data_IF_749692221542
#
_entry.id   IF_749692221542
#
_cell.length_a   1.000
_cell.length_b   1.000
_cell.length_c   1.000
_cell.angle_alpha   90.00
_cell.angle_beta   90.00
_cell.angle_gamma   90.00
#
_symmetry.space_group_name_H-M   'P 1'
#
loop_
_entity.id
_entity.type
_entity.pdbx_description
1 polymer ?
#
# COMPACT_ATOMS: atom_id res chain seq x y z
N UNK A 1 12.56 51.89 18.61
CA UNK A 1 13.11 50.76 19.04
C UNK A 1 11.89 49.98 19.23
N UNK A 2 10.39 50.35 19.82
CA UNK A 2 9.56 48.98 20.14
C UNK A 2 8.83 49.09 19.14
N UNK A 3 8.66 49.69 17.96
CA UNK A 3 7.70 49.25 16.73
C UNK A 3 8.52 48.05 16.00
N UNK A 4 9.89 48.60 16.16
CA UNK A 4 11.10 47.50 15.23
C UNK A 4 10.47 46.04 16.19
N UNK A 5 10.85 45.78 17.23
CA UNK A 5 10.95 44.40 18.03
C UNK A 5 9.12 43.88 17.53
N UNK A 6 8.42 44.90 17.56
CA UNK A 6 7.07 43.95 17.37
C UNK A 6 6.83 43.88 16.08
N UNK A 7 7.50 44.40 14.84
CA UNK A 7 7.82 43.79 13.52
C UNK A 7 8.47 42.60 13.14
N UNK A 8 9.44 42.46 13.77
CA UNK A 8 10.53 41.28 13.70
C UNK A 8 9.79 40.33 14.23
N UNK A 9 8.74 40.42 15.89
CA UNK A 9 7.62 39.21 16.46
C UNK A 9 6.84 38.93 15.50
N UNK A 10 6.28 39.86 14.69
CA UNK A 10 5.18 39.41 13.70
C UNK A 10 5.49 38.77 12.03
N UNK A 11 6.62 39.31 12.40
CA UNK A 11 8.16 38.29 11.23
C UNK A 11 8.41 37.10 11.52
N UNK A 12 8.77 36.82 12.78
CA UNK A 12 8.84 35.69 13.30
C UNK A 12 7.38 34.24 13.48
N UNK A 13 6.49 34.76 13.91
CA UNK A 13 5.31 34.52 13.72
C UNK A 13 4.81 33.64 12.49
N UNK A 14 4.71 34.91 11.80
CA UNK A 14 4.39 34.46 9.99
C UNK A 14 5.30 33.30 9.75
N UNK A 15 6.15 33.17 9.96
CA UNK A 15 7.46 32.28 9.07
C UNK A 15 7.32 30.87 10.33
N UNK A 16 6.71 30.59 11.15
CA UNK A 16 6.60 30.07 11.67
C UNK A 16 4.96 28.99 12.07
N UNK A 17 4.03 30.15 11.01
CA UNK A 17 2.81 29.62 10.93
C UNK A 17 2.88 28.76 9.45
N UNK A 18 3.89 29.58 8.97
CA UNK A 18 4.19 28.98 6.84
C UNK A 18 4.81 27.27 7.20
N UNK A 19 5.67 27.22 8.28
CA UNK A 19 6.61 26.23 8.63
C UNK A 19 5.61 24.48 8.13
N UNK A 20 4.57 24.61 8.59
CA UNK A 20 3.74 23.04 9.10
C UNK A 20 2.56 22.63 7.69
N UNK A 21 3.46 22.28 6.42
CA UNK A 21 3.05 21.91 5.35
C UNK A 21 3.96 21.14 4.64
N UNK A 22 4.58 19.93 5.19
CA UNK A 22 5.05 19.05 4.77
C UNK A 22 4.22 18.57 3.97
N UNK A 23 4.69 18.58 2.45
CA UNK A 23 3.69 17.83 1.67
C UNK A 23 3.73 16.07 2.05
N UNK A 24 2.73 15.41 2.34
CA UNK A 24 2.83 13.98 2.34
C UNK A 24 3.12 13.22 0.81
N UNK A 25 4.21 12.49 0.89
CA UNK A 25 4.68 11.79 -0.48
C UNK A 25 3.68 10.54 -0.73
N UNK A 26 4.25 9.84 -1.80
CA UNK A 26 3.21 8.92 -1.95
C UNK A 26 2.55 8.09 -1.24
N UNK A 27 0.85 7.44 -1.57
CA UNK A 27 0.54 6.42 0.06
C UNK A 27 0.83 5.37 -0.44
N UNK A 28 1.70 5.23 -1.69
CA UNK A 28 1.91 3.67 -1.43
C UNK A 28 3.58 3.13 -1.06
N UNK A 29 4.15 4.28 -1.53
CA UNK A 29 5.48 4.05 -0.72
C UNK A 29 5.89 4.52 0.56
N UNK A 30 4.47 5.07 1.71
CA UNK A 30 5.00 6.12 2.46
C UNK A 30 4.40 5.36 3.91
N UNK A 31 4.24 4.23 3.66
CA UNK A 31 3.36 3.23 4.22
C UNK A 31 4.10 2.01 4.59
N UNK A 32 4.89 2.20 5.53
CA UNK A 32 6.02 0.88 5.69
C UNK A 32 5.25 0.16 6.70
N UNK A 33 3.89 -0.30 6.72
CA UNK A 33 3.17 -1.51 7.44
C UNK A 33 3.69 -3.02 7.42
N UNK A 34 4.54 -3.02 6.57
CA UNK A 34 5.35 -4.55 7.21
C UNK A 34 6.12 -4.24 8.22
N UNK A 35 6.54 -3.25 8.92
CA UNK A 35 7.11 -3.38 9.75
C UNK A 35 6.24 -4.11 11.49
N UNK A 36 5.12 -4.24 11.53
CA UNK A 36 3.95 -4.89 11.97
C UNK A 36 4.00 -6.12 12.46
N UNK A 37 4.92 -6.84 10.85
CA UNK A 37 5.25 -8.06 10.83
C UNK A 37 6.47 -8.62 10.79
N UNK A 38 7.50 -7.90 11.21
CA UNK A 38 9.15 -8.42 11.67
C UNK A 38 9.07 -9.14 12.34
N UNK A 39 8.42 -10.22 12.96
CA UNK A 39 8.93 -11.25 13.94
C UNK A 39 7.94 -12.83 12.93
N UNK A 40 7.90 -11.91 11.55
CA UNK A 40 7.48 -13.43 10.23
C UNK A 40 8.27 -13.74 9.82
N UNK A 41 8.76 -14.79 10.31
CA UNK A 41 10.30 -15.56 9.27
C UNK A 41 10.01 -14.90 8.16
N UNK A 42 8.96 -15.57 6.96
CA UNK A 42 8.89 -14.93 6.04
C UNK A 42 9.02 -13.67 5.30
N UNK A 43 8.85 -12.77 6.48
CA UNK A 43 8.80 -11.26 6.19
C UNK A 43 10.13 -10.75 6.66
N UNK A 44 10.94 -11.64 7.59
CA UNK A 44 11.88 -10.96 7.86
C UNK A 44 13.19 -11.33 7.34
N UNK A 45 12.60 -12.48 6.09
CA UNK A 45 14.13 -12.73 5.32
C UNK A 45 13.85 -11.81 4.20
N UNK A 46 13.22 -10.60 4.06
CA UNK A 46 13.12 -10.04 2.60
C UNK A 46 14.40 -9.24 3.01
N UNK A 47 15.13 -9.27 2.13
CA UNK A 47 16.05 -8.32 1.87
C UNK A 47 15.68 -7.22 0.46
N UNK A 48 15.74 -6.17 1.06
CA UNK A 48 15.17 -4.75 0.09
C UNK A 48 16.19 -4.54 -0.73
N UNK A 49 15.95 -4.45 -2.54
CA UNK A 49 16.40 -4.59 -3.29
C UNK A 49 17.15 -5.46 -4.13
N UNK A 50 16.60 -6.60 -3.01
CA UNK A 50 17.15 -8.11 -3.89
C UNK A 50 15.84 -8.62 -4.38
N UNK A 51 16.33 -9.35 -5.62
CA UNK A 51 15.21 -10.21 -6.07
C UNK A 51 14.67 -11.19 -5.38
N UNK A 52 13.29 -11.30 -4.63
CA UNK A 52 12.37 -12.29 -4.06
C UNK A 52 13.13 -13.56 -4.21
N UNK A 53 13.03 -14.81 -3.47
CA UNK A 53 13.23 -16.28 -3.57
C UNK A 53 12.09 -16.81 -3.96
N UNK A 54 12.12 -17.91 -4.78
CA UNK A 54 10.96 -19.02 -4.66
C UNK A 54 10.48 -19.28 -4.19
N UNK A 55 10.59 -19.21 -2.75
CA UNK A 55 9.94 -19.52 -1.27
C UNK A 55 9.35 -18.27 -1.06
N UNK A 56 9.31 -16.68 -1.26
CA UNK A 56 8.60 -16.22 -1.10
C UNK A 56 7.53 -16.21 -2.14
N UNK A 57 8.31 -16.56 -3.36
CA UNK A 57 6.89 -16.64 -4.14
C UNK A 57 5.43 -17.37 -4.03
N UNK A 58 5.79 -19.09 -3.25
CA UNK A 58 5.47 -19.96 -3.10
C UNK A 58 4.39 -19.34 -2.03
N UNK A 59 4.97 -18.33 -0.83
CA UNK A 59 4.07 -18.43 0.20
C UNK A 59 3.28 -17.37 -0.34
N UNK A 60 3.38 -16.59 -1.15
CA UNK A 60 2.42 -15.57 -2.39
C UNK A 60 1.09 -16.26 -2.69
N UNK A 61 1.78 -17.45 -3.45
CA UNK A 61 0.65 -18.26 -4.06
C UNK A 61 0.31 -19.13 -3.57
N UNK A 62 0.23 -19.36 -2.21
CA UNK A 62 -0.54 -20.53 -1.55
C UNK A 62 -1.60 -19.92 -1.12
N UNK A 63 -2.98 -20.80 -1.19
CA UNK A 63 -3.94 -19.77 -1.06
C UNK A 63 -4.30 -19.75 0.60
N UNK A 64 -4.20 -20.93 1.78
CA UNK A 64 -4.14 -20.98 2.81
C UNK A 64 -3.62 -20.11 3.46
N UNK A 65 -2.18 -19.17 2.93
CA UNK A 65 -1.58 -18.26 3.68
C UNK A 65 -2.14 -16.77 4.41
N UNK A 66 -1.88 -16.10 5.37
CA UNK A 66 -2.84 -15.18 5.50
C UNK A 66 -2.31 -13.53 4.72
N UNK A 67 -3.45 -13.31 4.10
CA UNK A 67 -3.63 -12.13 2.86
C UNK A 67 -3.02 -10.97 3.77
N UNK A 68 -3.00 -10.65 5.12
CA UNK A 68 -2.28 -9.98 6.31
C UNK A 68 -0.01 -9.85 5.60
N UNK A 69 -0.23 -11.08 6.32
CA UNK A 69 1.12 -11.18 5.51
C UNK A 69 1.67 -11.29 4.51
N UNK A 70 0.73 -12.08 3.14
CA UNK A 70 1.74 -11.83 2.16
C UNK A 70 1.34 -10.11 1.33
N UNK A 71 0.51 -9.22 2.26
CA UNK A 71 0.57 -7.79 1.54
C UNK A 71 1.89 -6.89 2.68
N UNK A 72 1.90 -7.87 3.73
CA UNK A 72 3.32 -6.83 4.39
C UNK A 72 4.75 -7.55 3.93
N UNK A 73 4.81 -8.99 3.35
CA UNK A 73 5.95 -9.30 2.13
C UNK A 73 5.71 -8.44 1.31
N UNK A 74 4.80 -8.17 0.23
CA UNK A 74 5.38 -7.10 -0.85
C UNK A 74 5.43 -5.77 -0.44
N UNK A 75 4.95 -4.76 0.69
CA UNK A 75 5.16 -3.84 1.09
C UNK A 75 6.73 -3.97 1.66
N UNK A 76 7.41 -4.87 2.37
CA UNK A 76 8.88 -5.05 2.71
C UNK A 76 9.54 -5.30 0.94
N UNK A 77 9.23 -5.79 0.08
CA UNK A 77 9.92 -5.97 -1.23
C UNK A 77 9.72 -4.69 -1.63
N UNK A 78 8.88 -3.73 -1.87
CA UNK A 78 9.11 -2.59 -1.90
C UNK A 78 9.19 -1.67 -3.24
N UNK A 79 9.42 -0.55 -3.52
CA UNK A 79 9.52 0.06 -4.67
C UNK A 79 11.15 0.83 -4.59
N UNK A 80 11.00 0.96 -6.25
CA UNK A 80 12.02 1.83 -6.25
C UNK A 80 11.95 2.72 -7.17
N UNK A 81 12.93 4.09 -7.42
CA UNK A 81 12.68 4.97 -8.06
C UNK A 81 12.49 4.63 -9.61
N UNK A 82 13.60 3.68 -10.37
CA UNK A 82 14.21 3.54 -11.35
C UNK A 82 12.42 2.42 -12.03
N UNK A 83 12.45 2.14 -11.03
CA UNK A 83 10.87 1.09 -10.96
C UNK A 83 11.49 -0.21 -10.92
N UNK A 84 10.36 -1.62 -10.73
CA UNK A 84 11.04 -2.86 -10.59
C UNK A 84 10.44 -3.49 -11.53
N UNK A 85 10.62 -4.94 -11.25
CA UNK A 85 9.87 -6.14 -12.18
C UNK A 85 8.99 -7.32 -11.50
N UNK A 86 9.05 -6.93 -9.93
CA UNK A 86 8.58 -7.68 -9.20
C UNK A 86 7.34 -8.92 -9.57
N UNK A 87 6.44 -7.96 -10.59
CA UNK A 87 5.04 -8.46 -10.96
C UNK A 87 5.38 -9.58 -12.04
N UNK A 88 6.31 -9.33 -12.82
CA UNK A 88 6.82 -10.08 -13.71
C UNK A 88 7.21 -11.45 -13.09
N UNK A 89 8.02 -11.08 -12.03
CA UNK A 89 8.95 -12.51 -11.53
C UNK A 89 8.00 -13.57 -11.26
N UNK A 90 7.20 -12.58 -10.47
CA UNK A 90 5.97 -13.35 -9.63
C UNK A 90 4.69 -13.83 -10.55
N UNK A 91 4.72 -13.28 -12.04
CA UNK A 91 3.59 -13.83 -13.08
C UNK A 91 4.48 -15.16 -13.32
N UNK A 92 5.76 -15.12 -13.48
CA UNK A 92 6.63 -15.91 -14.10
C UNK A 92 6.77 -17.29 -12.99
N UNK A 93 6.92 -16.94 -11.87
CA UNK A 93 6.85 -18.37 -11.06
C UNK A 93 5.68 -18.61 -11.22
N UNK A 94 4.60 -18.29 -10.84
CA UNK A 94 3.07 -18.86 -11.23
C UNK A 94 3.28 -19.50 -12.49
N UNK A 95 3.32 -18.93 -13.55
CA UNK A 95 3.93 -19.81 -14.87
C UNK A 95 4.20 -21.11 -15.04
N UNK A 96 5.84 -20.92 -14.44
CA UNK A 96 6.68 -22.55 -13.91
C UNK A 96 5.99 -23.21 -13.03
N UNK A 97 5.66 -22.72 -12.20
CA UNK A 97 4.24 -23.59 -11.14
C UNK A 97 3.14 -24.53 -11.81
N UNK A 98 2.62 -23.72 -12.84
CA UNK A 98 1.43 -24.02 -13.76
C UNK A 98 0.24 -23.92 -12.43
N UNK A 99 0.21 -22.76 -11.85
CA UNK A 99 -0.72 -22.19 -11.53
C UNK A 99 -1.59 -21.40 -12.00
N UNK A 100 -0.99 -20.53 -13.23
CA UNK A 100 -1.71 -19.93 -14.11
C UNK A 100 -0.91 -20.08 -15.42
N UNK A 101 -1.84 -19.91 -16.62
CA UNK A 101 -0.88 -20.17 -18.04
C UNK A 101 -1.12 -18.96 -18.61
N UNK A 102 -1.86 -17.81 -18.16
CA UNK A 102 -2.08 -16.47 -18.66
C UNK A 102 -2.21 -15.79 -17.35
N UNK A 103 -2.23 -14.18 -17.50
CA UNK A 103 -2.45 -13.84 -16.37
C UNK A 103 -3.77 -13.45 -16.17
N UNK A 104 -4.52 -13.04 -17.27
CA UNK A 104 -6.29 -14.05 -17.02
C UNK A 104 -7.19 -14.26 -16.25
N UNK A 105 -5.99 -15.64 -15.90
CA UNK A 105 -6.20 -17.08 -15.39
C UNK A 105 -6.49 -16.53 -13.60
N UNK A 106 -5.49 -15.28 -12.93
CA UNK A 106 -5.88 -14.61 -12.04
C UNK A 106 -7.01 -14.56 -11.34
N UNK A 107 -7.97 -13.75 -12.47
CA UNK A 107 -8.95 -13.22 -12.42
C UNK A 107 -10.48 -14.26 -12.06
N UNK A 108 -10.04 -15.40 -12.23
CA UNK A 108 -11.05 -16.54 -11.57
C UNK A 108 -10.39 -17.40 -10.41
N UNK A 109 -9.28 -17.01 -9.68
CA UNK A 109 -8.67 -17.79 -8.94
C UNK A 109 -9.48 -17.08 -7.51
N UNK A 110 -10.05 -17.90 -6.54
CA UNK A 110 -10.95 -18.04 -5.52
C UNK A 110 -9.74 -18.19 -3.99
N UNK A 111 -9.92 -17.73 -2.76
CA UNK A 111 -10.38 -16.31 -2.15
C UNK A 111 -9.09 -15.23 -4.11
N UNK A 112 -9.39 -14.01 -3.44
CA UNK A 112 -8.94 -13.36 -4.83
C UNK A 112 -7.36 -12.46 -4.11
N UNK A 113 -7.04 -13.16 -3.15
CA UNK A 113 -5.89 -12.49 -2.66
C UNK A 113 -4.55 -13.04 -3.50
N UNK A 114 -4.45 -13.85 -4.58
CA UNK A 114 -3.39 -14.13 -5.75
C UNK A 114 -3.62 -12.90 -6.60
N UNK A 115 -5.19 -12.44 -6.94
CA UNK A 115 -4.87 -11.44 -7.79
C UNK A 115 -4.34 -9.59 -7.50
N UNK A 116 -4.98 -10.22 -5.45
CA UNK A 116 -4.58 -8.92 -5.02
C UNK A 116 -2.68 -8.46 -4.71
N UNK A 117 -1.96 -9.90 -4.46
CA UNK A 117 -0.80 -10.34 -4.24
C UNK A 117 0.01 -9.41 -5.78
N UNK A 118 -0.67 -9.33 -7.09
CA UNK A 118 -0.41 -9.56 -8.36
C UNK A 118 -0.63 -8.36 -8.35
N UNK A 119 -1.62 -7.66 -7.81
CA UNK A 119 -1.57 -5.97 -8.29
C UNK A 119 -0.96 -5.50 -7.27
N UNK A 120 -0.83 -5.36 -6.04
CA UNK A 120 0.16 -4.75 -5.22
C UNK A 120 1.51 -4.60 -5.57
N UNK A 121 2.37 -5.64 -6.15
CA UNK A 121 3.91 -6.02 -6.67
C UNK A 121 3.76 -5.27 -8.22
N UNK A 122 2.63 -4.87 -9.29
CA UNK A 122 2.34 -4.34 -9.82
C UNK A 122 2.55 -2.77 -9.61
N UNK A 123 1.58 -2.58 -8.60
CA UNK A 123 1.60 -1.03 -8.04
C UNK A 123 2.86 -0.07 -7.54
N UNK A 124 3.89 -1.23 -6.92
CA UNK A 124 5.26 -1.09 -6.13
C UNK A 124 6.11 -0.97 -7.28
N UNK A 125 5.73 -1.79 -8.50
CA UNK A 125 6.73 -2.05 -9.46
C UNK A 125 6.81 -0.27 -10.57
N UNK A 126 5.82 0.17 -10.59
CA UNK A 126 5.65 1.69 -11.26
C UNK A 126 4.72 2.33 -10.26
N UNK A 127 4.55 3.10 -9.31
CA UNK A 127 3.45 3.96 -8.48
C UNK A 127 3.26 5.29 -9.10
N UNK A 128 4.22 5.46 -10.52
CA UNK A 128 3.50 6.34 -11.30
C UNK A 128 2.38 5.88 -12.19
N UNK A 129 1.98 5.01 -12.59
CA UNK A 129 0.88 4.29 -13.20
C UNK A 129 0.38 3.04 -12.68
N UNK A 130 -0.80 3.75 -12.17
CA UNK A 130 -1.31 2.24 -10.97
C UNK A 130 -2.71 2.11 -11.80
N UNK A 131 -3.01 2.58 -12.90
CA UNK A 131 -5.05 2.35 -12.86
C UNK A 131 -4.92 0.92 -13.60
N UNK A 132 -3.78 0.21 -13.65
CA UNK A 132 -4.34 -1.26 -14.01
C UNK A 132 -3.83 -2.35 -13.19
N UNK A 133 -2.97 -1.63 -12.48
CA UNK A 133 -2.97 -2.11 -10.67
C UNK A 133 -4.15 -2.14 -9.58
N UNK A 134 -4.97 -1.16 -9.57
CA UNK A 134 -5.87 -0.50 -9.23
C UNK A 134 -7.05 -1.32 -9.97
N UNK A 135 -7.07 -1.31 -11.10
CA UNK A 135 -8.21 -2.61 -11.62
C UNK A 135 -8.40 -3.63 -11.38
N UNK A 136 -7.28 -4.41 -10.65
CA UNK A 136 -6.81 -5.58 -10.26
C UNK A 136 -7.35 -5.91 -8.98
N UNK A 137 -6.95 -5.09 -8.26
CA UNK A 137 -7.61 -4.75 -7.08
C UNK A 137 -9.06 -4.83 -6.64
N UNK A 138 -9.17 -3.99 -7.43
CA UNK A 138 -10.76 -3.84 -7.66
C UNK A 138 -11.74 -4.84 -7.86
N UNK A 139 -10.93 -5.83 -8.12
CA UNK A 139 -11.61 -7.00 -8.79
C UNK A 139 -11.07 -8.25 -7.56
N UNK A 140 -9.86 -8.25 -7.21
CA UNK A 140 -9.98 -9.04 -6.15
C UNK A 140 -10.78 -8.34 -4.67
N UNK A 141 -10.94 -7.11 -4.46
CA UNK A 141 -12.26 -6.48 -3.32
C UNK A 141 -13.77 -7.00 -4.02
N UNK A 142 -13.83 -7.58 -5.21
CA UNK A 142 -14.92 -8.19 -5.03
C UNK A 142 -15.25 -9.55 -4.91
N UNK A 143 -13.74 -10.20 -4.77
CA UNK A 143 -13.41 -11.73 -4.68
C UNK A 143 -13.48 -11.76 -3.37
N UNK A 144 -12.99 -10.95 -2.81
CA UNK A 144 -12.70 -10.96 -1.20
C UNK A 144 -13.85 -10.03 -0.24
N UNK A 145 -14.52 -9.50 -0.40
CA UNK A 145 -15.19 -8.37 0.55
C UNK A 145 -15.42 -8.10 1.52
N UNK A 146 -15.29 -8.85 2.30
CA UNK A 146 -15.19 -8.95 3.58
C UNK A 146 -13.36 -8.64 4.55
N UNK A 147 -12.75 -8.68 3.55
CA UNK A 147 -11.07 -8.73 4.28
C UNK A 147 -10.97 -7.60 4.54
N UNK A 148 -10.72 -6.91 5.43
CA UNK A 148 -9.93 -5.95 5.81
C UNK A 148 -8.64 -5.56 5.08
N UNK A 149 -7.99 -6.62 5.20
CA UNK A 149 -6.64 -6.47 4.45
C UNK A 149 -6.87 -5.96 2.92
N UNK A 150 -7.82 -7.01 2.48
CA UNK A 150 -7.99 -6.00 0.45
C UNK A 150 -8.53 -5.70 0.38
N UNK A 151 -9.45 -4.88 1.38
CA UNK A 151 -9.99 -3.12 1.23
C UNK A 151 -9.17 -2.42 1.37
N UNK A 152 -8.25 -2.63 2.40
CA UNK A 152 -7.29 -1.06 2.34
C UNK A 152 -6.59 -0.95 1.36
N UNK A 153 -5.59 -2.68 1.55
CA UNK A 153 -4.91 -2.25 0.31
C UNK A 153 -5.28 -1.88 -1.24
N UNK A 154 -6.43 -2.62 -1.61
CA UNK A 154 -6.97 -1.72 -2.57
C UNK A 154 -7.11 -0.56 -3.05
N UNK A 155 -7.62 0.15 -1.36
CA UNK A 155 -8.19 1.86 -1.26
C UNK A 155 -6.27 2.33 -1.15
N UNK A 156 -5.71 1.97 -1.11
CA UNK A 156 -3.76 2.54 -0.98
C UNK A 156 -3.81 2.53 -2.34
N UNK A 157 -3.82 1.79 -3.34
CA UNK A 157 -3.60 1.63 -5.08
C UNK A 157 -5.11 2.51 -5.28
N UNK A 158 -5.36 2.81 -5.01
CA UNK A 158 -6.81 3.62 -5.53
C UNK A 158 -5.88 5.16 -4.99
N UNK A 159 -5.46 5.50 -4.14
CA UNK A 159 -5.27 6.81 -3.31
C UNK A 159 -4.62 7.05 -4.53
N UNK A 160 -3.49 6.26 -4.40
CA UNK A 160 -1.96 6.62 -5.30
C UNK A 160 -2.79 7.37 -6.81
N UNK A 161 -3.94 6.87 -7.18
CA UNK A 161 -4.60 7.72 -8.83
C UNK A 161 -4.97 8.78 -8.64
N UNK A 162 -5.27 9.23 -7.26
CA UNK A 162 -5.82 10.02 -6.62
C UNK A 162 -4.72 11.40 -6.50
N UNK A 163 -3.63 10.86 -5.98
CA UNK A 163 -2.37 11.02 -5.07
C UNK A 163 -2.06 13.06 -5.74
N UNK A 164 -2.22 12.93 -7.37
CA UNK A 164 -1.71 14.23 -7.87
C UNK A 164 -2.66 14.84 -8.09
N UNK A 165 -4.01 14.67 -7.54
CA UNK A 165 -5.36 15.48 -7.98
C UNK A 165 -6.01 15.84 -6.57
N UNK A 166 -6.08 14.94 -6.01
CA UNK A 166 -7.35 15.46 -4.98
C UNK A 166 -6.88 14.79 -3.69
N UNK A 167 -6.08 15.34 -2.54
CA UNK A 167 -6.12 15.21 -1.35
C UNK A 167 -6.84 14.58 -0.72
N UNK A 168 -7.75 14.92 -0.67
CA UNK A 168 -9.39 14.48 0.23
C UNK A 168 -9.68 13.66 0.04
N UNK A 169 -9.77 13.01 -1.63
CA UNK A 169 -9.93 11.83 -2.15
C UNK A 169 -9.14 10.81 -1.34
N UNK A 170 -7.81 10.92 -1.64
CA UNK A 170 -6.48 9.92 -0.59
C UNK A 170 -6.91 9.90 0.26
N UNK A 171 -7.28 10.35 1.39
CA UNK A 171 -7.93 10.28 2.77
C UNK A 171 -8.95 9.86 2.94
N UNK A 172 -9.88 10.48 2.21
CA UNK A 172 -11.58 9.39 2.43
C UNK A 172 -11.65 7.89 1.53
N UNK A 173 -10.65 7.70 0.92
CA UNK A 173 -10.86 6.29 -0.04
C UNK A 173 -9.90 5.17 1.44
N UNK A 174 -9.38 5.86 2.27
CA UNK A 174 -8.56 4.92 2.72
C UNK A 174 -9.36 4.92 4.30
N UNK A 175 -9.91 5.94 4.99
CA UNK A 175 -10.45 6.17 5.61
C UNK A 175 -11.90 5.57 5.45
N UNK A 176 -12.91 5.41 4.46
CA UNK A 176 -13.97 4.45 4.37
C UNK A 176 -13.53 3.38 4.56
N UNK A 177 -12.41 2.54 5.27
CA UNK A 177 -12.16 1.06 5.15
C UNK A 177 -12.20 1.19 6.84
N UNK A 178 -11.39 2.12 7.66
CA UNK A 178 -11.45 1.94 8.94
C UNK A 178 -12.89 2.42 9.21
N UNK A 179 -13.70 2.93 8.81
CA UNK A 179 -15.07 3.74 9.08
C UNK A 179 -16.19 1.92 9.22
N UNK A 180 -15.54 1.33 8.24
CA UNK A 180 -16.18 -0.22 7.94
C UNK A 180 -16.13 -1.13 8.91
N UNK A 181 -16.94 -1.21 9.74
CA UNK A 181 -17.16 -1.94 11.20
C UNK A 181 -17.45 -3.42 10.51
N UNK A 182 -18.45 -3.63 9.35
CA UNK A 182 -18.45 -5.01 9.04
C UNK A 182 -17.24 -5.59 8.24
N UNK A 183 -15.83 -5.19 7.90
CA UNK A 183 -15.36 -6.19 7.78
C UNK A 183 -14.77 -6.74 8.68
N UNK A 184 -14.41 -8.06 8.12
CA UNK A 184 -13.28 -9.24 8.77
C UNK A 184 -12.43 -8.71 9.61
N UNK A 185 -11.62 -8.58 10.29
CA UNK A 185 -10.82 -8.11 11.24
C UNK A 185 -9.74 -8.96 10.80
N UNK A 186 -8.26 -8.70 9.49
CA UNK A 186 -7.96 -9.90 9.38
C UNK A 186 -6.87 -8.97 9.19
N UNK A 187 -6.37 -7.92 9.47
CA UNK A 187 -4.70 -7.06 9.66
C UNK A 187 -4.60 -7.23 11.23
N UNK A 188 -3.15 -7.23 11.44
CA UNK A 188 -2.71 -6.50 12.53
C UNK A 188 -2.88 -5.35 12.46
N UNK A 189 -2.76 -4.81 14.19
CA UNK A 189 -3.69 -3.67 14.94
C UNK A 189 -2.34 -2.75 14.51
N UNK A 190 -1.23 -2.78 14.54
CA UNK A 190 0.12 -2.15 14.60
C UNK A 190 -0.34 -1.66 13.03
N UNK A 191 -0.10 -2.69 12.39
CA UNK A 191 -0.47 -2.42 10.84
C UNK A 191 -1.25 -1.54 10.33
N UNK A 192 -2.39 -1.39 10.98
CA UNK A 192 -3.61 -0.13 10.63
C UNK A 192 -3.26 0.71 11.12
N UNK A 193 -2.14 0.56 12.41
CA UNK A 193 -2.03 1.79 12.76
C UNK A 193 -0.96 2.74 12.29
N UNK A 194 -0.08 2.09 11.69
CA UNK A 194 1.31 2.59 10.23
C UNK A 194 0.57 3.55 9.29
N UNK A 195 -0.45 2.40 8.84
CA UNK A 195 -1.33 3.03 7.40
C UNK A 195 -1.84 4.52 7.91
N UNK A 196 -2.54 4.35 9.03
CA UNK A 196 -3.31 5.42 9.32
C UNK A 196 -3.11 7.14 9.39
N UNK A 197 -1.57 6.47 10.18
CA UNK A 197 -1.13 7.56 11.16
C UNK A 197 -0.41 8.25 9.77
N UNK A 198 -0.19 7.52 8.82
CA UNK A 198 0.59 8.59 7.31
C UNK A 198 -0.67 8.80 6.71
N UNK A 199 -1.69 8.08 6.53
CA UNK A 199 -2.84 8.48 5.44
C UNK A 199 -3.89 9.88 6.11
N UNK A 200 -3.43 9.92 7.56
CA UNK A 200 -4.52 11.12 8.45
C UNK A 200 -3.70 12.39 7.96
N UNK A 201 -2.16 12.50 6.92
CA UNK A 201 -1.68 13.54 6.97
C UNK A 201 -2.15 14.02 5.38
N UNK A 202 -3.02 13.51 5.00
CA UNK A 202 -4.05 13.91 3.82
C UNK A 202 -5.18 14.69 4.39
N UNK A 203 -5.62 14.17 5.47
CA UNK A 203 -7.06 14.68 5.90
C UNK A 203 -7.05 16.04 6.46
N UNK A 204 -5.57 16.22 7.12
CA UNK A 204 -5.48 17.73 7.37
C UNK A 204 -5.53 19.30 6.87
N UNK A 205 -6.21 18.87 5.66
CA UNK A 205 -6.65 20.19 4.33
C UNK A 205 -8.07 20.72 4.42
N UNK A 206 -9.14 19.71 5.05
CA UNK A 206 -10.76 19.68 4.91
C UNK A 206 -11.05 20.60 6.28
#
# INVERSE_FOLDING_TARGET
MKTTHRIIACLIALICFSAQRAAADSPLTSTDFHQAYADEPIVAQIVQGRTPSDETWAYLAAPDNPVAVKMAIINKIGWAFEGKNSYQLFLSYLKRQGICKREKDLYQKRPGDLLLSAAYLKALDNYFNVEEAARMARQARKMHPDSYTVNIICALIEAQIAFDSDWGEVYRLTDAVRRNTTLKDDMNDEAKRIIFEYMDLYGSDD
#
